data_IF_502539962300
#
_entry.id   IF_502539962300
#
_cell.length_a   1.000
_cell.length_b   1.000
_cell.length_c   1.000
_cell.angle_alpha   90.00
_cell.angle_beta   90.00
_cell.angle_gamma   90.00
#
_symmetry.space_group_name_H-M   'P 1'
#
loop_
_entity.id
_entity.type
_entity.pdbx_description
1 polymer ?
#
# COMPACT_ATOMS: atom_id res chain seq x y z
N UNK A 1 -42.14 5.02 34.71
CA UNK A 1 -41.18 5.48 34.29
C UNK A 1 -40.32 3.38 33.85
N UNK A 2 -40.08 3.51 32.97
CA UNK A 2 -39.22 2.42 32.64
C UNK A 2 -37.81 2.53 32.70
N UNK A 3 -37.27 1.72 33.56
CA UNK A 3 -35.78 1.55 33.39
C UNK A 3 -35.25 1.10 32.40
N UNK A 4 -34.74 1.52 31.21
CA UNK A 4 -33.64 0.57 30.17
C UNK A 4 -32.82 -0.08 30.79
N UNK A 5 -32.83 -1.24 30.29
CA UNK A 5 -31.79 -2.59 30.96
C UNK A 5 -30.57 -2.76 29.61
N UNK A 6 -29.47 -1.97 30.86
CA UNK A 6 -28.44 -1.84 30.05
C UNK A 6 -28.09 -3.14 29.41
N UNK A 7 -27.65 -3.11 27.85
CA UNK A 7 -27.23 -3.76 26.88
C UNK A 7 -25.86 -3.94 27.31
N UNK A 8 -24.86 -5.25 28.07
CA UNK A 8 -23.47 -5.50 28.19
C UNK A 8 -23.37 -5.66 26.83
N UNK A 9 -22.61 -5.16 26.16
CA UNK A 9 -21.64 -5.48 24.82
C UNK A 9 -20.49 -5.76 25.17
N UNK A 10 -20.39 -7.49 24.83
CA UNK A 10 -19.36 -8.26 24.92
C UNK A 10 -18.20 -7.56 24.64
N UNK A 11 -17.22 -6.76 24.76
CA UNK A 11 -15.83 -6.13 24.13
C UNK A 11 -14.80 -6.91 23.66
N UNK A 12 -14.86 -7.48 22.78
CA UNK A 12 -14.36 -8.33 21.99
C UNK A 12 -12.70 -7.19 22.35
N UNK A 13 -11.74 -8.02 23.09
CA UNK A 13 -10.02 -7.10 23.02
C UNK A 13 -9.69 -7.49 21.45
N UNK A 14 -9.63 -6.46 21.44
CA UNK A 14 -8.92 -6.27 19.75
C UNK A 14 -7.36 -6.62 20.23
N UNK A 15 -6.95 -7.63 19.18
CA UNK A 15 -6.12 -8.15 18.97
C UNK A 15 -4.81 -7.61 19.27
N UNK A 16 -4.75 -6.34 18.66
CA UNK A 16 -3.76 -4.34 18.68
C UNK A 16 -4.05 -3.75 19.56
N UNK A 17 -4.23 -4.33 20.67
CA UNK A 17 -4.96 -2.92 21.58
C UNK A 17 -3.85 -1.89 21.97
N UNK A 18 -2.57 -2.99 22.37
CA UNK A 18 -1.39 -2.34 22.64
C UNK A 18 -0.49 -1.53 21.26
N UNK A 19 -1.35 -1.41 20.24
CA UNK A 19 -0.94 -0.45 19.00
C UNK A 19 -1.76 0.34 18.55
N UNK A 20 -1.38 1.89 19.14
CA UNK A 20 -1.82 2.89 18.66
C UNK A 20 -2.74 3.25 17.40
N UNK A 21 -3.95 3.20 17.08
CA UNK A 21 -4.40 2.73 16.13
C UNK A 21 -3.76 3.58 14.61
N UNK A 22 -3.61 5.06 15.17
CA UNK A 22 -2.86 5.85 13.81
C UNK A 22 -1.53 4.52 13.33
N UNK A 23 -1.16 4.08 14.26
CA UNK A 23 0.31 3.16 14.06
C UNK A 23 -0.41 1.49 13.05
N UNK A 24 -1.25 1.49 13.29
CA UNK A 24 -1.40 0.10 12.83
C UNK A 24 -1.10 -0.18 11.24
N UNK A 25 -1.05 0.66 10.41
CA UNK A 25 -0.33 0.53 8.80
C UNK A 25 -1.68 0.49 7.92
N UNK A 26 -3.00 0.82 8.92
CA UNK A 26 -4.25 0.97 8.21
C UNK A 26 -4.67 2.43 7.91
N UNK A 27 -3.98 3.20 7.29
CA UNK A 27 -4.20 4.85 6.92
C UNK A 27 -3.60 4.80 5.33
N UNK A 28 -4.07 5.54 4.48
CA UNK A 28 -3.67 5.65 3.26
C UNK A 28 -2.63 6.92 3.33
N UNK A 29 -1.70 6.45 2.49
CA UNK A 29 -0.85 7.41 2.69
C UNK A 29 -1.49 8.88 2.03
N UNK A 30 -0.84 9.84 2.61
CA UNK A 30 -1.46 11.55 2.09
C UNK A 30 -1.13 12.04 0.87
N UNK A 31 -1.36 11.76 0.00
CA UNK A 31 -0.59 13.11 -1.49
C UNK A 31 -0.68 14.38 -1.58
N UNK A 32 -0.82 14.88 -0.41
CA UNK A 32 -0.85 16.54 0.01
C UNK A 32 0.71 16.60 -0.26
N UNK A 33 1.07 17.53 -1.36
CA UNK A 33 2.21 17.26 -1.86
C UNK A 33 2.81 18.18 -1.44
N UNK A 34 3.63 18.10 -0.31
CA UNK A 34 5.06 18.79 0.09
C UNK A 34 5.83 17.71 -0.28
N UNK A 35 7.21 18.32 0.18
CA UNK A 35 8.38 17.24 0.56
C UNK A 35 9.13 15.81 0.30
N UNK A 36 7.71 14.90 0.22
CA UNK A 36 7.58 14.00 1.23
C UNK A 36 7.06 12.97 0.62
N UNK A 37 5.89 13.11 -0.53
CA UNK A 37 5.41 12.28 -1.19
C UNK A 37 6.25 11.03 -2.68
N UNK A 38 5.98 9.72 -1.85
CA UNK A 38 7.12 8.93 -2.84
C UNK A 38 6.74 9.34 -4.43
N UNK A 39 7.96 9.05 -5.01
CA UNK A 39 7.99 8.94 -6.71
C UNK A 39 6.98 8.27 -6.91
N UNK A 40 6.21 8.56 -7.73
CA UNK A 40 5.21 7.61 -8.13
C UNK A 40 4.76 7.84 -10.20
N UNK A 41 4.75 6.53 -10.99
CA UNK A 41 4.06 6.81 -11.80
C UNK A 41 2.44 5.89 -12.15
N UNK A 42 1.45 6.24 -13.20
CA UNK A 42 0.62 5.03 -13.34
C UNK A 42 1.21 4.50 -14.25
N UNK A 43 0.28 3.37 -14.16
CA UNK A 43 0.01 2.16 -15.45
C UNK A 43 -1.11 1.52 -15.19
N UNK A 44 -1.39 0.22 -15.56
CA UNK A 44 -2.38 -0.12 -16.03
C UNK A 44 -2.14 -1.89 -14.69
N UNK A 45 -2.94 -1.83 -14.17
CA UNK A 45 -3.00 -2.94 -13.30
C UNK A 45 -2.60 -4.81 -13.96
N UNK A 46 -3.20 -4.30 -15.19
CA UNK A 46 -2.83 -6.02 -15.96
C UNK A 46 -1.55 -6.34 -16.15
N UNK A 47 -0.82 -5.52 -15.54
CA UNK A 47 0.65 -5.62 -16.01
C UNK A 47 1.91 -5.42 -17.19
N UNK A 48 0.92 -4.62 -18.15
CA UNK A 48 1.67 -3.84 -19.41
C UNK A 48 2.37 -2.96 -19.10
N UNK A 49 3.80 -3.03 -18.52
CA UNK A 49 4.85 -2.10 -18.49
C UNK A 49 5.59 -2.36 -19.30
N UNK A 50 6.30 -1.16 -19.98
CA UNK A 50 7.43 -1.22 -20.85
C UNK A 50 8.34 -1.63 -19.89
N UNK A 51 9.29 -1.95 -20.04
CA UNK A 51 10.98 -2.14 -19.46
C UNK A 51 11.44 -1.41 -18.81
N UNK A 52 11.12 -1.31 -17.97
CA UNK A 52 11.89 0.34 -16.94
C UNK A 52 13.66 -0.54 -17.11
N UNK A 53 15.06 0.23 -17.24
CA UNK A 53 15.75 -0.45 -16.95
C UNK A 53 15.97 0.32 -15.33
N UNK A 54 15.61 -0.36 -14.74
CA UNK A 54 15.96 0.12 -13.26
C UNK A 54 17.18 -0.29 -12.60
N UNK A 55 17.84 0.90 -12.26
CA UNK A 55 19.43 0.88 -11.49
C UNK A 55 18.96 0.81 -9.58
N UNK A 56 19.68 -0.38 -9.56
CA UNK A 56 19.79 0.12 -7.82
C UNK A 56 20.92 1.26 -7.19
N UNK A 57 21.66 1.89 -8.21
CA UNK A 57 22.33 2.96 -8.12
C UNK A 57 21.91 4.22 -8.18
N UNK A 58 21.21 4.62 -8.66
CA UNK A 58 20.73 5.86 -8.12
C UNK A 58 20.83 6.42 -6.97
N UNK A 59 21.25 7.54 -6.70
CA UNK A 59 21.47 8.31 -6.00
C UNK A 59 20.35 8.81 -5.18
N UNK A 60 19.05 8.42 -4.74
CA UNK A 60 17.89 8.86 -4.08
C UNK A 60 17.83 8.41 -2.43
N UNK A 61 16.69 9.45 -1.76
CA UNK A 61 16.56 9.16 -0.73
C UNK A 61 15.53 7.52 -0.32
N UNK A 62 15.37 6.81 -1.44
CA UNK A 62 14.60 5.92 -1.36
C UNK A 62 15.42 4.36 -2.00
N UNK A 63 16.63 4.62 -1.91
CA UNK A 63 17.81 3.84 -2.22
C UNK A 63 18.29 2.42 -1.41
N UNK A 64 18.09 2.91 0.20
CA UNK A 64 17.81 1.39 0.87
C UNK A 64 16.83 0.88 0.86
N UNK A 65 15.32 1.36 0.83
CA UNK A 65 14.11 0.51 0.86
C UNK A 65 13.77 -0.28 -0.63
N UNK A 66 14.56 0.64 -1.79
CA UNK A 66 14.70 -0.02 -2.85
C UNK A 66 15.52 -1.30 -2.54
N UNK A 67 16.92 -1.67 -2.19
CA UNK A 67 17.04 -2.95 -1.69
C UNK A 67 16.38 -3.56 -0.72
N UNK A 68 15.82 -3.28 -0.19
CA UNK A 68 15.12 -3.74 1.09
C UNK A 68 13.85 -4.43 -0.22
N UNK A 69 13.31 -3.98 -0.78
CA UNK A 69 11.80 -4.41 -1.87
C UNK A 69 12.85 -5.50 -2.56
N UNK A 70 13.81 -5.22 -2.96
CA UNK A 70 15.04 -6.15 -4.17
C UNK A 70 15.28 -7.53 -3.44
N UNK A 71 15.25 -7.84 -2.06
CA UNK A 71 15.75 -8.69 -1.72
C UNK A 71 14.40 -9.62 -1.34
N UNK A 72 13.47 -8.71 -1.02
CA UNK A 72 11.82 -9.35 -1.03
C UNK A 72 11.50 -9.76 -2.15
N UNK A 73 11.80 -9.28 -3.41
CA UNK A 73 11.64 -9.71 -4.67
C UNK A 73 11.93 -10.91 -5.33
N UNK A 74 12.84 -11.53 -4.50
CA UNK A 74 13.88 -12.47 -5.15
C UNK A 74 14.75 -11.89 -5.77
N UNK A 75 15.94 -10.97 -5.67
CA UNK A 75 17.12 -10.24 -5.94
C UNK A 75 16.72 -9.64 -7.93
N UNK A 76 14.87 -9.03 -7.71
CA UNK A 76 14.91 -8.81 -9.04
C UNK A 76 14.29 -7.47 -8.60
N UNK A 77 14.41 -6.65 -9.81
CA UNK A 77 14.16 -5.23 -9.80
C UNK A 77 12.83 -4.87 -9.90
N UNK A 78 11.91 -4.13 -9.90
CA UNK A 78 10.59 -3.48 -10.46
C UNK A 78 9.69 -4.29 -9.22
N UNK A 79 8.28 -4.26 -9.64
CA UNK A 79 6.97 -4.22 -9.13
C UNK A 79 7.39 -5.72 -7.88
N UNK A 80 6.94 -5.34 -6.91
CA UNK A 80 6.97 -6.65 -5.29
C UNK A 80 5.71 -6.97 -5.33
N UNK A 81 5.19 -8.26 -5.64
CA UNK A 81 4.58 -8.85 -5.37
C UNK A 81 4.03 -9.00 -4.21
N UNK A 82 2.57 -8.92 -4.20
CA UNK A 82 2.30 -9.33 -2.39
C UNK A 82 2.04 -7.59 -1.77
N UNK A 83 2.88 -7.01 -2.37
CA UNK A 83 3.22 -5.44 -1.52
C UNK A 83 2.47 -4.41 -2.33
N UNK A 84 1.15 -4.48 -2.07
CA UNK A 84 -0.05 -3.50 -2.67
C UNK A 84 -0.23 -1.82 -1.40
N UNK A 85 -0.10 -1.02 -1.66
CA UNK A 85 -0.46 0.25 -1.02
C UNK A 85 -1.36 0.99 -1.49
N UNK A 86 -2.31 1.85 -0.51
CA UNK A 86 -2.95 3.02 -0.88
C UNK A 86 -2.84 4.07 -1.15
N UNK A 87 -3.11 4.70 -1.48
CA UNK A 87 -2.59 6.42 -1.77
C UNK A 87 -3.83 6.97 -2.10
N UNK A 88 -4.18 8.33 -1.15
CA UNK A 88 -5.10 9.55 -1.65
C UNK A 88 -4.76 9.99 -2.63
N UNK A 89 -5.06 10.20 -3.56
CA UNK A 89 -4.67 10.82 -4.56
C UNK A 89 -5.19 11.99 -4.72
N UNK A 90 -6.13 12.53 -4.30
CA UNK A 90 -6.93 13.80 -4.22
C UNK A 90 -7.80 13.90 -3.13
N UNK A 91 -8.78 14.48 -2.92
CA UNK A 91 -9.70 14.66 -1.04
C UNK A 91 -10.56 13.44 -1.38
N UNK A 92 -10.93 12.20 -1.00
CA UNK A 92 -11.62 11.66 -1.12
C UNK A 92 -11.45 10.46 -2.58
N UNK A 93 -10.50 10.35 -2.98
CA UNK A 93 -10.12 9.78 -4.21
C UNK A 93 -8.69 8.50 -3.56
N UNK A 94 -8.90 7.62 -3.72
CA UNK A 94 -7.80 6.68 -3.19
C UNK A 94 -7.41 5.71 -4.36
N UNK A 95 -6.32 5.83 -4.54
CA UNK A 95 -5.83 4.85 -6.05
C UNK A 95 -4.71 3.75 -4.51
N UNK A 96 -5.11 2.52 -5.70
CA UNK A 96 -4.22 1.16 -5.42
C UNK A 96 -3.01 1.37 -6.15
N UNK A 97 -1.95 1.45 -5.46
CA UNK A 97 -0.85 0.73 -6.18
C UNK A 97 -0.05 -0.09 -5.59
N UNK A 98 0.93 -0.73 -6.39
CA UNK A 98 2.49 -1.75 -5.52
C UNK A 98 3.69 -1.11 -5.80
N UNK A 99 4.50 -1.53 -4.66
CA UNK A 99 5.67 -1.01 -3.99
C UNK A 99 6.69 -1.63 -5.51
N UNK A 100 7.49 -0.78 -5.54
CA UNK A 100 8.45 -1.19 -6.68
C UNK A 100 9.62 -1.58 -6.01
N UNK A 101 10.67 -2.39 -6.27
CA UNK A 101 11.83 -2.47 -6.11
C UNK A 101 13.00 -1.39 -6.77
N UNK A 102 12.88 -0.04 -7.12
CA UNK A 102 13.10 1.18 -7.88
C UNK A 102 13.79 2.12 -6.90
N UNK A 103 14.88 2.41 -7.01
CA UNK A 103 14.79 4.02 -6.05
C UNK A 103 14.63 5.00 -6.63
N UNK A 104 14.28 5.04 -7.72
CA UNK A 104 13.64 6.30 -8.63
C UNK A 104 12.07 6.61 -8.38
N UNK A 105 11.41 5.20 -8.63
CA UNK A 105 10.34 4.92 -8.48
C UNK A 105 9.33 4.19 -7.44
N UNK A 106 9.42 4.19 -6.80
CA UNK A 106 9.45 3.48 -5.75
C UNK A 106 7.84 2.77 -5.52
N UNK A 107 6.94 3.80 -6.27
CA UNK A 107 5.39 2.90 -6.03
C UNK A 107 4.78 3.18 -7.50
N UNK A 108 4.55 2.38 -8.41
CA UNK A 108 3.84 2.38 -9.47
C UNK A 108 1.91 2.26 -9.15
N UNK A 109 0.58 3.09 -9.18
CA UNK A 109 -0.05 3.54 -8.88
C UNK A 109 -0.90 2.91 -9.92
N UNK A 110 -2.04 2.06 -9.76
CA UNK A 110 -3.32 1.53 -10.91
C UNK A 110 -4.16 2.54 -11.25
N UNK A 111 -4.19 3.04 -12.68
CA UNK A 111 -4.82 3.77 -13.44
C UNK A 111 -6.54 3.22 -13.13
N UNK A 112 -6.54 2.10 -13.11
CA UNK A 112 -7.96 1.46 -13.60
C UNK A 112 -8.42 1.38 -12.20
N UNK A 113 -8.03 1.36 -10.83
CA UNK A 113 -8.40 1.12 -9.70
C UNK A 113 -8.21 2.26 -8.92
N UNK A 114 -8.96 3.47 -8.94
CA UNK A 114 -9.17 4.43 -8.27
C UNK A 114 -10.83 4.46 -7.45
N UNK A 115 -10.58 4.57 -6.36
CA UNK A 115 -12.00 4.26 -5.76
C UNK A 115 -12.46 5.88 -4.87
N UNK A 116 -13.50 6.22 -4.82
CA UNK A 116 -14.29 7.19 -3.82
C UNK A 116 -14.50 6.91 -2.14
N UNK A 117 -13.45 5.93 -1.60
CA UNK A 117 -13.25 5.85 -0.32
C UNK A 117 -12.42 4.56 -0.33
N UNK A 118 -11.51 4.86 1.08
CA UNK A 118 -10.28 4.62 1.44
C UNK A 118 -10.62 2.97 1.90
N UNK A 119 -11.92 2.43 1.69
CA UNK A 119 -12.21 0.75 2.06
C UNK A 119 -12.42 0.50 1.22
N UNK A 120 -12.98 0.70 -0.01
CA UNK A 120 -13.04 0.05 -1.10
C UNK A 120 -11.45 -0.22 -1.63
N UNK A 121 -10.83 1.10 -1.99
CA UNK A 121 -9.23 0.36 -2.18
C UNK A 121 -8.66 -0.67 -1.23
N UNK A 122 -8.93 -0.47 0.46
CA UNK A 122 -8.61 -1.30 0.90
C UNK A 122 -9.13 -2.96 0.76
N UNK A 123 -10.01 -3.06 0.31
CA UNK A 123 -10.49 -4.36 -0.52
C UNK A 123 -9.90 -4.66 -1.01
N UNK A 124 -9.67 -3.47 -2.23
CA UNK A 124 -8.89 -3.80 -3.54
C UNK A 124 -7.75 -4.67 -2.95
N UNK A 125 -6.70 -3.80 -2.38
CA UNK A 125 -5.39 -3.68 -2.46
C UNK A 125 -5.37 -5.64 -1.71
N UNK A 126 -6.81 -5.87 -0.51
CA UNK A 126 -6.58 -6.90 0.26
C UNK A 126 -7.00 -8.37 -0.77
N UNK A 127 -7.67 -7.83 -2.23
CA UNK A 127 -7.46 -9.10 -2.98
C UNK A 127 -6.88 -9.31 -3.99
N UNK A 128 -5.88 -8.34 -4.35
CA UNK A 128 -4.73 -8.46 -5.20
C UNK A 128 -3.54 -9.20 -4.60
N UNK A 129 -3.54 -8.64 -2.99
CA UNK A 129 -2.49 -9.52 -2.06
C UNK A 129 -2.86 -11.29 -2.15
N UNK A 130 -4.64 -11.03 -1.71
CA UNK A 130 -4.72 -12.81 -1.46
C UNK A 130 -4.19 -13.50 -3.24
N UNK A 131 -4.49 -12.85 -4.26
CA UNK A 131 -4.23 -13.25 -5.31
C UNK A 131 -2.94 -13.53 -5.93
N UNK A 132 -1.60 -12.58 -5.45
CA UNK A 132 -0.52 -12.87 -5.86
C UNK A 132 0.06 -12.27 -4.76
N UNK A 133 0.65 -13.82 -3.38
CA UNK A 133 1.24 -13.07 -2.24
C UNK A 133 2.36 -13.31 -2.50
N UNK A 134 3.16 -12.36 -1.69
CA UNK A 134 4.81 -12.62 -1.72
C UNK A 134 5.39 -13.53 -0.95
N UNK A 135 7.09 -13.25 -1.51
CA UNK A 135 7.76 -14.22 -0.59
C UNK A 135 7.50 -14.45 1.16
N UNK A 136 7.08 -15.62 1.45
CA UNK A 136 6.82 -16.06 2.98
C UNK A 136 4.99 -15.35 3.17
N UNK A 137 4.19 -15.95 2.39
CA UNK A 137 2.78 -15.71 2.82
C UNK A 137 2.45 -17.70 2.97
N UNK A 138 2.94 -18.34 2.95
CA UNK A 138 2.71 -19.81 3.14
C UNK A 138 2.62 -19.77 4.11
#
# INVERSE_FOLDING_TARGET
>A
MARRRAVEVALKRDENWWLHPVLRGQQSLPLNAGAGAMPHRWVRSDGTLEPLETSLEVDSPYADFAKILYRLNGARPGPVRGFYVIVEIEKGRFAVGQLCADPALPVHLFEDLVYPCEAQARTKAAELRALAPGIGAL
#
